data_IF_702438502520
#
_entry.id   IF_702438502520
#
_cell.length_a   1.000
_cell.length_b   1.000
_cell.length_c   1.000
_cell.angle_alpha   90.00
_cell.angle_beta   90.00
_cell.angle_gamma   90.00
#
_symmetry.space_group_name_H-M   'P 1'
#
loop_
_entity.id
_entity.type
_entity.pdbx_description
1 polymer ?
#
# COMPACT_ATOMS: atom_id res chain seq x y z
N UNK A 1 -2.38 -20.52 13.54
CA UNK A 1 -3.13 -19.07 13.76
C UNK A 1 -2.93 -18.75 12.43
N UNK A 2 -3.83 -18.12 12.03
CA UNK A 2 -4.05 -16.86 11.46
C UNK A 2 -3.42 -15.49 11.14
N UNK A 3 -2.33 -15.13 10.71
CA UNK A 3 -2.01 -13.73 10.85
C UNK A 3 -2.51 -12.66 9.85
N UNK A 4 -1.47 -11.76 9.88
CA UNK A 4 -2.23 -10.53 8.92
C UNK A 4 -0.81 -9.83 8.12
N UNK A 5 -0.60 -10.33 6.80
CA UNK A 5 0.68 -9.61 6.05
C UNK A 5 0.13 -8.56 5.33
N UNK A 6 0.81 -7.58 5.93
CA UNK A 6 1.22 -5.75 5.61
C UNK A 6 1.98 -5.77 4.48
N UNK A 7 1.72 -5.89 3.71
CA UNK A 7 3.03 -5.47 2.48
C UNK A 7 3.07 -3.55 1.94
N UNK A 8 4.27 -3.48 2.70
CA UNK A 8 4.68 -2.73 2.53
C UNK A 8 5.52 -1.82 0.95
N UNK A 9 4.92 -0.64 0.26
CA UNK A 9 5.99 -0.41 -1.22
C UNK A 9 6.28 0.95 -0.88
N UNK A 10 5.61 1.77 -1.18
CA UNK A 10 6.27 3.28 -1.28
C UNK A 10 5.56 4.12 0.00
N UNK A 11 4.90 3.68 0.54
CA UNK A 11 4.07 3.79 2.08
C UNK A 11 5.12 3.69 3.21
N UNK A 12 6.21 3.45 3.46
CA UNK A 12 7.17 2.59 4.20
C UNK A 12 7.33 3.56 5.50
N UNK A 13 6.23 4.08 6.32
CA UNK A 13 5.95 4.44 7.53
C UNK A 13 4.93 3.63 8.72
N UNK A 14 5.01 3.99 9.47
CA UNK A 14 3.94 3.13 10.70
C UNK A 14 2.52 4.68 10.66
N UNK A 15 3.04 5.84 11.17
CA UNK A 15 2.38 6.83 11.00
C UNK A 15 1.02 6.54 10.08
N UNK A 16 0.17 7.67 10.15
CA UNK A 16 -0.78 7.56 8.47
C UNK A 16 -0.84 6.61 7.20
N UNK A 17 -0.97 5.21 8.00
CA UNK A 17 -0.72 4.12 7.21
C UNK A 17 -1.94 3.19 7.51
N UNK A 18 -3.08 3.30 6.26
CA UNK A 18 -4.87 2.78 6.64
C UNK A 18 -4.53 1.60 5.91
N UNK A 19 -3.88 0.89 5.81
CA UNK A 19 -3.32 -0.66 5.17
C UNK A 19 -2.75 -1.39 6.68
N UNK A 20 -1.86 -0.63 7.28
CA UNK A 20 -1.57 -0.99 8.86
C UNK A 20 -2.43 -1.21 9.83
N UNK A 21 -3.12 0.12 9.83
CA UNK A 21 -4.14 0.55 10.74
C UNK A 21 -5.64 -0.87 10.19
N UNK A 22 -5.78 -1.06 9.25
CA UNK A 22 -6.69 -2.06 8.88
C UNK A 22 -5.86 -3.18 9.66
N UNK A 23 -5.23 -3.86 9.59
CA UNK A 23 -4.57 -4.79 9.73
C UNK A 23 -4.26 -5.23 11.65
N UNK A 24 -4.46 -3.75 12.36
CA UNK A 24 -4.84 -3.76 13.79
C UNK A 24 -6.07 -4.42 13.67
N UNK A 25 -6.94 -4.27 13.43
CA UNK A 25 -8.39 -4.08 13.53
C UNK A 25 -8.56 -5.25 14.42
N UNK A 26 -8.58 -6.32 14.00
CA UNK A 26 -8.53 -8.02 14.37
C UNK A 26 -7.62 -8.93 15.52
N UNK A 27 -7.05 -7.83 15.66
CA UNK A 27 -5.95 -8.02 16.92
C UNK A 27 -5.17 -9.41 16.90
N UNK A 28 -5.05 -9.93 15.54
CA UNK A 28 -4.01 -10.60 14.90
C UNK A 28 -2.47 -10.28 14.95
N UNK A 29 -1.52 -10.92 14.54
CA UNK A 29 -0.29 -10.85 14.85
C UNK A 29 0.59 -10.42 13.36
N UNK A 30 1.21 -9.30 13.03
CA UNK A 30 1.22 -8.68 11.70
C UNK A 30 2.67 -9.30 10.91
N UNK A 31 2.83 -9.51 10.07
CA UNK A 31 3.93 -9.65 9.45
C UNK A 31 4.22 -8.65 8.62
N UNK A 32 5.17 -7.22 9.08
CA UNK A 32 5.35 -6.44 7.82
C UNK A 32 6.24 -6.83 6.61
N UNK A 33 5.70 -7.26 5.38
CA UNK A 33 6.73 -7.63 4.34
C UNK A 33 6.91 -6.19 3.08
N UNK A 34 8.46 -6.54 2.99
CA UNK A 34 8.77 -5.62 2.07
C UNK A 34 8.95 -6.70 0.65
N UNK A 35 8.32 -5.91 -0.39
CA UNK A 35 9.41 -6.91 -1.48
C UNK A 35 9.97 -5.92 -2.81
N UNK A 36 10.99 -6.51 -2.59
CA UNK A 36 11.58 -5.77 -3.66
C UNK A 36 11.60 -6.47 -5.42
N UNK A 37 10.41 -5.87 -5.95
CA UNK A 37 10.62 -6.34 -7.31
C UNK A 37 11.44 -6.07 -8.44
N UNK A 38 10.93 -6.48 -9.40
CA UNK A 38 11.80 -6.43 -10.82
C UNK A 38 11.65 -4.38 -11.17
N UNK A 39 10.62 -4.21 -11.39
CA UNK A 39 9.83 -2.59 -11.53
C UNK A 39 11.00 -1.85 -10.63
N UNK A 40 11.01 -2.10 -9.33
CA UNK A 40 11.57 -1.59 -8.04
C UNK A 40 13.06 -1.35 -8.12
N UNK A 41 13.80 -2.88 -8.98
CA UNK A 41 15.14 -3.43 -9.09
C UNK A 41 15.56 -2.49 -10.44
N UNK A 42 14.73 -2.46 -11.13
CA UNK A 42 14.99 -1.76 -12.63
C UNK A 42 15.08 0.06 -12.19
N UNK A 43 14.83 0.74 -10.81
CA UNK A 43 14.39 1.50 -11.01
C UNK A 43 15.58 2.43 -10.97
N UNK A 44 16.15 3.71 -11.22
CA UNK A 44 17.38 4.75 -10.69
C UNK A 44 18.24 4.67 -9.96
N UNK A 45 19.20 5.07 -9.35
CA UNK A 45 20.13 4.62 -8.80
C UNK A 45 19.81 5.80 -7.13
N UNK A 46 18.94 6.88 -7.83
CA UNK A 46 18.74 8.02 -6.66
C UNK A 46 17.46 7.71 -6.08
N UNK A 47 16.36 6.91 -6.71
CA UNK A 47 15.60 6.24 -6.01
C UNK A 47 15.81 4.89 -5.22
N UNK A 48 16.43 3.78 -5.88
CA UNK A 48 17.25 2.67 -5.00
C UNK A 48 17.51 3.11 -3.41
N UNK A 49 18.38 4.50 -3.75
CA UNK A 49 19.16 4.78 -2.98
C UNK A 49 18.57 5.63 -1.61
N UNK A 50 17.20 6.09 -2.14
CA UNK A 50 16.22 6.59 -1.23
C UNK A 50 15.53 5.48 -0.84
N UNK A 51 14.93 4.45 -1.50
CA UNK A 51 14.25 3.42 -1.19
C UNK A 51 14.85 2.89 0.46
N UNK A 52 16.38 2.35 -0.25
CA UNK A 52 16.53 1.48 0.82
C UNK A 52 17.27 2.28 2.20
N UNK A 53 17.19 3.82 2.35
CA UNK A 53 17.54 4.38 3.59
C UNK A 53 15.92 4.46 4.43
N UNK A 54 15.21 4.82 3.40
CA UNK A 54 13.28 4.72 3.70
C UNK A 54 12.70 3.33 4.34
N UNK A 55 13.59 2.19 3.87
CA UNK A 55 13.52 0.19 4.33
C UNK A 55 13.98 0.41 5.44
N UNK A 56 15.20 0.74 5.89
CA UNK A 56 16.15 0.94 7.07
C UNK A 56 15.40 1.91 7.99
N UNK A 57 14.78 2.78 7.61
CA UNK A 57 14.18 3.54 8.65
C UNK A 57 13.00 2.90 8.97
N UNK A 58 12.05 2.39 8.18
CA UNK A 58 11.43 1.56 8.48
C UNK A 58 11.33 0.46 9.49
N UNK A 59 12.14 -0.46 9.24
CA UNK A 59 13.14 -1.55 10.08
C UNK A 59 13.20 -1.10 11.55
N UNK A 60 13.79 0.08 11.39
CA UNK A 60 14.18 0.44 12.96
C UNK A 60 13.34 1.28 13.62
N UNK A 61 12.03 1.44 12.94
CA UNK A 61 10.60 1.73 13.65
C UNK A 61 10.07 0.45 14.06
N UNK A 62 10.33 -0.48 13.12
CA UNK A 62 9.34 -1.62 13.97
C UNK A 62 10.30 -2.43 14.96
N UNK A 63 11.80 -2.43 14.86
CA UNK A 63 12.26 -2.83 16.27
C UNK A 63 11.69 -2.22 17.54
N UNK A 64 11.48 -1.05 17.34
CA UNK A 64 10.86 -0.21 18.94
C UNK A 64 9.65 -0.84 18.92
N UNK A 65 8.74 -1.98 18.34
CA UNK A 65 7.28 -1.94 18.49
C UNK A 65 7.72 -3.86 18.63
N UNK A 66 8.94 -4.08 19.15
CA UNK A 66 9.17 -5.77 18.99
C UNK A 66 8.96 -6.53 17.32
N UNK A 67 9.08 -5.66 16.62
CA UNK A 67 8.63 -6.43 15.47
C UNK A 67 9.54 -6.22 14.26
N UNK A 68 9.80 -6.91 13.38
CA UNK A 68 10.97 -7.45 12.17
C UNK A 68 10.35 -6.84 10.93
N UNK A 69 10.78 -6.02 10.21
CA UNK A 69 10.28 -6.32 8.15
C UNK A 69 11.36 -7.33 7.77
N UNK A 70 10.33 -7.98 6.87
CA UNK A 70 10.42 -9.18 6.25
C UNK A 70 10.74 -8.63 4.93
N UNK A 71 12.04 -9.09 3.94
CA UNK A 71 12.83 -8.27 3.32
C UNK A 71 12.42 -9.49 2.27
N UNK A 72 12.20 -9.40 1.06
CA UNK A 72 12.11 -10.78 -0.20
C UNK A 72 12.44 -9.83 -1.43
N UNK A 73 13.17 -10.40 -2.28
CA UNK A 73 13.38 -10.28 -3.67
C UNK A 73 12.54 -11.02 -4.99
N UNK A 74 11.59 -10.38 -5.55
CA UNK A 74 11.41 -11.15 -6.70
C UNK A 74 9.78 -10.52 -7.04
N UNK A 75 8.94 -11.63 -8.02
CA UNK A 75 7.91 -11.29 -8.37
C UNK A 75 6.72 -11.37 -7.33
N UNK A 76 5.84 -10.48 -6.92
CA UNK A 76 5.00 -10.23 -5.76
C UNK A 76 4.50 -11.52 -5.91
N UNK A 77 3.63 -11.91 -6.96
CA UNK A 77 2.77 -13.24 -6.55
C UNK A 77 3.44 -14.10 -6.05
N UNK A 78 4.32 -14.42 -6.75
CA UNK A 78 5.31 -15.76 -5.97
C UNK A 78 5.80 -15.41 -4.95
N UNK A 79 6.31 -14.59 -4.29
CA UNK A 79 6.80 -14.58 -2.97
C UNK A 79 5.71 -14.72 -1.87
N UNK A 80 4.28 -14.04 -2.42
CA UNK A 80 2.90 -14.53 -1.59
C UNK A 80 2.78 -15.52 -1.21
N UNK A 81 3.07 -16.57 -3.20
CA UNK A 81 2.37 -17.87 -2.49
C UNK A 81 3.67 -18.30 -2.07
N UNK A 82 4.53 -18.36 -1.95
CA UNK A 82 5.52 -19.07 -1.16
C UNK A 82 5.34 -18.51 0.25
N UNK A 83 5.33 -17.64 0.56
CA UNK A 83 4.75 -17.32 1.98
C UNK A 83 3.94 -18.01 2.54
N UNK A 84 2.42 -18.24 2.19
CA UNK A 84 1.49 -19.07 2.12
C UNK A 84 1.38 -20.74 2.64
N UNK A 85 2.46 -20.93 1.75
CA UNK A 85 3.07 -22.37 2.13
C UNK A 85 3.92 -22.40 3.14
N UNK A 86 4.36 -21.18 3.76
CA UNK A 86 5.21 -21.37 4.57
C UNK A 86 4.47 -21.15 6.12
N UNK A 87 3.75 -20.05 5.87
CA UNK A 87 2.72 -19.93 7.23
C UNK A 87 1.70 -20.67 7.57
N UNK A 88 0.97 -20.98 6.26
CA UNK A 88 -0.67 -20.99 6.05
C UNK A 88 -1.19 -20.02 5.24
N UNK A 89 -2.51 -20.39 5.86
CA UNK A 89 -3.66 -18.96 6.10
C UNK A 89 -3.32 -17.78 6.58
N UNK A 90 -3.35 -16.62 5.93
CA UNK A 90 -3.10 -15.31 6.18
C UNK A 90 -4.18 -14.46 5.67
N UNK A 91 -4.22 -12.86 6.18
CA UNK A 91 -4.84 -11.73 5.20
C UNK A 91 -4.00 -10.64 4.66
N UNK A 92 -4.18 -10.07 3.50
CA UNK A 92 -2.90 -9.64 2.69
C UNK A 92 -3.56 -7.87 3.08
N UNK A 93 -3.42 -6.94 3.36
CA UNK A 93 -3.34 -5.28 3.98
C UNK A 93 -2.25 -4.82 2.76
N UNK A 94 -2.32 -3.58 2.08
CA UNK A 94 -1.66 -2.64 1.56
C UNK A 94 -2.74 -1.47 0.70
N UNK A 95 -1.33 -0.30 0.71
CA UNK A 95 -2.33 0.89 0.66
C UNK A 95 -1.58 0.65 -1.17
N UNK A 96 -3.12 0.98 -2.32
CA UNK A 96 -3.20 0.86 -3.56
C UNK A 96 -1.72 2.30 -4.68
N UNK A 97 -1.42 1.60 -5.37
CA UNK A 97 -0.56 2.31 -6.33
C UNK A 97 -1.41 2.46 -7.43
N UNK A 98 -1.04 3.93 -7.87
CA UNK A 98 -1.94 4.25 -9.12
C UNK A 98 -1.38 4.19 -10.72
N UNK A 99 -0.01 3.44 -10.59
CA UNK A 99 0.75 4.17 -12.03
C UNK A 99 -0.29 2.26 -12.40
N UNK A 100 0.20 2.52 -13.84
CA UNK A 100 -0.69 1.00 -14.88
C UNK A 100 -0.13 -0.22 -14.78
N UNK A 101 1.40 -0.39 -14.47
CA UNK A 101 1.78 -2.06 -14.07
C UNK A 101 1.60 -2.15 -12.49
N UNK A 102 1.65 -1.43 -12.05
CA UNK A 102 1.17 -1.99 -9.93
C UNK A 102 -0.29 -1.99 -10.10
N UNK A 103 -1.24 -1.31 -10.60
CA UNK A 103 -3.02 -1.31 -10.91
C UNK A 103 -3.03 -3.19 -11.47
N UNK A 104 -2.33 -3.32 -12.28
CA UNK A 104 -2.20 -4.96 -13.53
C UNK A 104 -1.83 -5.73 -12.28
N UNK A 105 -0.93 -5.20 -11.64
CA UNK A 105 0.15 -6.69 -10.66
C UNK A 105 -1.20 -6.82 -9.86
N UNK A 106 -1.46 -5.49 -9.09
CA UNK A 106 -1.95 -5.96 -7.67
C UNK A 106 -4.25 -6.15 -7.87
N UNK A 107 -3.99 -5.95 -9.34
CA UNK A 107 -5.16 -6.98 -9.79
C UNK A 107 -5.22 -8.10 -10.22
N UNK A 108 -4.38 -8.87 -10.40
CA UNK A 108 -3.66 -10.43 -10.83
C UNK A 108 -3.57 -10.86 -9.70
N UNK A 109 -3.08 -10.58 -8.80
CA UNK A 109 -2.52 -11.30 -6.70
C UNK A 109 -4.33 -10.81 -6.25
N UNK A 110 -4.84 -9.81 -6.36
CA UNK A 110 -5.93 -9.89 -5.78
C UNK A 110 -7.08 -10.90 -5.56
N UNK A 111 -7.34 -11.16 -7.52
CA UNK A 111 -7.80 -12.08 -7.93
C UNK A 111 -7.25 -13.29 -7.52
N UNK A 112 -6.18 -13.96 -8.04
CA UNK A 112 -5.49 -14.98 -7.49
C UNK A 112 -5.83 -15.68 -6.20
N UNK A 113 -5.75 -14.93 -4.88
CA UNK A 113 -6.06 -14.70 -3.55
C UNK A 113 -7.12 -14.85 -3.14
N UNK A 114 -8.43 -14.05 -3.92
CA UNK A 114 -9.64 -14.27 -3.75
C UNK A 114 -10.14 -15.62 -4.08
N UNK A 115 -9.61 -16.20 -5.55
CA UNK A 115 -9.99 -17.23 -6.10
C UNK A 115 -9.78 -18.83 -4.95
N UNK A 116 -8.63 -18.05 -4.27
CA UNK A 116 -8.27 -19.05 -2.73
C UNK A 116 -8.83 -19.19 -1.41
N UNK A 117 -9.99 -17.89 -1.31
CA UNK A 117 -10.69 -17.93 0.07
C UNK A 117 -9.63 -16.97 0.98
N UNK A 118 -8.76 -16.51 0.37
CA UNK A 118 -7.71 -15.66 1.39
C UNK A 118 -8.29 -14.39 1.23
N UNK A 119 -8.61 -13.48 2.24
CA UNK A 119 -8.95 -12.33 2.32
C UNK A 119 -7.90 -11.09 2.02
N UNK A 120 -8.11 -10.14 0.89
CA UNK A 120 -7.41 -9.44 0.60
C UNK A 120 -7.96 -7.88 0.63
N UNK A 121 -7.29 -6.77 1.14
CA UNK A 121 -7.70 -5.61 1.46
C UNK A 121 -6.91 -4.62 0.77
N UNK A 122 -7.40 -3.34 -0.07
CA UNK A 122 -6.45 -3.04 -0.36
C UNK A 122 -7.00 -0.89 -0.38
N UNK A 123 -6.51 -0.64 0.64
CA UNK A 123 -6.30 0.75 1.45
C UNK A 123 -5.74 2.19 0.30
N UNK A 124 -6.57 3.06 0.24
CA UNK A 124 -6.24 4.10 0.01
C UNK A 124 -5.44 4.73 0.95
N UNK A 125 -3.98 5.47 0.49
CA UNK A 125 -3.02 5.98 1.46
C UNK A 125 -1.97 6.44 1.15
N UNK A 126 -1.37 7.02 -0.07
CA UNK A 126 -0.66 7.61 -1.39
C UNK A 126 -1.43 9.01 -1.68
N UNK A 127 -2.34 9.06 -1.97
CA UNK A 127 -3.40 10.25 -2.74
C UNK A 127 -4.24 10.89 -1.45
N UNK A 128 -4.32 12.13 -1.41
CA UNK A 128 -5.51 13.12 -0.85
C UNK A 128 -6.72 12.54 -1.19
N UNK A 129 -6.69 12.30 -2.36
CA UNK A 129 -8.19 12.40 -3.43
C UNK A 129 -7.87 10.90 -3.86
N UNK A 130 -8.66 10.06 -3.82
CA UNK A 130 -8.77 8.63 -5.02
C UNK A 130 -9.29 9.63 -6.34
N UNK A 131 -8.42 8.98 -7.11
CA UNK A 131 -8.36 9.25 -8.87
C UNK A 131 -10.15 9.09 -9.11
N UNK A 132 -10.96 7.88 -8.57
CA UNK A 132 -11.91 7.47 -9.23
C UNK A 132 -13.24 8.56 -8.26
N UNK A 133 -12.87 9.11 -7.41
CA UNK A 133 -13.75 9.85 -6.74
C UNK A 133 -13.64 11.35 -7.21
N UNK A 134 -12.45 11.54 -7.77
CA UNK A 134 -13.03 12.95 -8.66
C UNK A 134 -13.34 13.04 -9.76
N UNK A 135 -13.85 13.34 -10.27
CA UNK A 135 -15.05 13.16 -11.44
C UNK A 135 -15.95 14.51 -11.43
N UNK A 136 -16.39 15.01 -12.61
CA UNK A 136 -17.08 15.78 -13.05
C UNK A 136 -18.66 15.31 -12.84
N UNK A 137 -19.63 16.34 -12.59
CA UNK A 137 -20.69 16.64 -12.60
C UNK A 137 -21.32 15.45 -13.44
N UNK A 138 -20.59 15.12 -14.57
CA UNK A 138 -20.66 14.34 -15.65
C UNK A 138 -19.98 12.91 -16.23
N UNK A 139 -19.48 12.74 -14.85
CA UNK A 139 -18.65 11.22 -14.62
C UNK A 139 -17.55 11.76 -15.87
N UNK A 140 -16.92 13.02 -15.73
CA UNK A 140 -15.47 12.36 -16.81
C UNK A 140 -14.52 13.33 -15.87
N UNK A 141 -13.26 13.22 -16.38
CA UNK A 141 -11.86 13.89 -15.56
C UNK A 141 -12.26 15.31 -15.47
N UNK A 142 -11.64 15.89 -14.65
CA UNK A 142 -11.16 17.29 -14.87
C UNK A 142 -10.05 17.51 -15.89
N UNK A 143 -10.28 18.39 -16.59
CA UNK A 143 -8.84 18.81 -17.61
C UNK A 143 -7.98 19.84 -16.67
N UNK A 144 -8.50 20.69 -16.16
CA UNK A 144 -7.67 21.77 -15.18
C UNK A 144 -7.91 21.67 -13.83
N UNK A 145 -6.85 22.04 -12.96
CA UNK A 145 -6.59 22.00 -11.69
C UNK A 145 -7.84 22.82 -10.68
N UNK A 146 -8.24 23.74 -11.42
CA UNK A 146 -8.83 24.71 -10.73
C UNK A 146 -10.22 24.06 -10.28
N UNK A 147 -11.25 24.16 -10.98
CA UNK A 147 -12.16 23.20 -10.15
C UNK A 147 -12.23 22.22 -9.45
N UNK A 148 -11.05 21.36 -9.64
CA UNK A 148 -10.75 19.94 -8.38
C UNK A 148 -10.60 21.00 -7.26
N UNK A 149 -9.79 21.68 -6.97
CA UNK A 149 -8.72 22.63 -5.71
C UNK A 149 -10.45 23.40 -5.36
N UNK A 150 -11.21 23.76 -5.98
CA UNK A 150 -12.64 24.48 -4.87
C UNK A 150 -13.42 23.48 -5.06
N UNK A 151 -13.89 22.45 -5.68
CA UNK A 151 -14.60 21.33 -5.21
C UNK A 151 -14.33 19.94 -4.01
N UNK A 152 -13.36 19.74 -4.38
CA UNK A 152 -12.70 18.83 -3.80
C UNK A 152 -11.39 18.66 -2.42
N UNK A 153 -10.73 19.94 -2.55
CA UNK A 153 -9.65 20.17 -1.99
C UNK A 153 -10.33 21.83 -1.17
N UNK A 154 -11.15 22.08 -0.88
CA UNK A 154 -11.59 22.94 -0.40
C UNK A 154 -10.97 23.44 1.37
N UNK A 155 -9.91 24.32 1.33
CA UNK A 155 -9.52 24.43 3.32
C UNK A 155 -10.62 25.06 3.68
N UNK A 156 -10.66 24.34 5.07
CA UNK A 156 -12.01 25.25 5.72
C UNK A 156 -11.59 26.82 6.00
N UNK A 157 -12.70 27.47 5.25
CA UNK A 157 -12.44 28.65 5.41
C UNK A 157 -12.67 29.16 7.01
N UNK A 158 -11.41 29.94 7.62
CA UNK A 158 -12.63 30.52 9.29
C UNK A 158 -13.13 31.62 7.91
N UNK A 159 -14.94 31.78 8.68
CA UNK A 159 -15.04 32.93 8.40
C UNK A 159 -14.61 33.92 9.15
N UNK A 160 -13.94 35.11 9.12
CA UNK A 160 -13.43 35.72 9.04
C UNK A 160 -14.91 36.85 9.60
N UNK A 161 -15.14 36.66 10.78
CA UNK A 161 -16.21 38.02 11.39
C UNK A 161 -15.61 39.35 11.77
#
# INVERSE_FOLDING_TARGET
>A
MSVNVVWFRRDLRLSDNPALYSATLDGRPIIPLFILDEHTDNAGAAFKWRLGLSTESLSLDLEKHNSKLILKKGNPLYVLKELRSSIGDFKIFWNRLYDENSVKRDTEIKSYFKEQGVEVKSTEGLLLHSPWKTQTNAGSYYKVFTPVSYTHLTLPTRKLV
#
